data_IF_975822747799
#
_entry.id   IF_975822747799
#
_cell.length_a   1.000
_cell.length_b   1.000
_cell.length_c   1.000
_cell.angle_alpha   90.00
_cell.angle_beta   90.00
_cell.angle_gamma   90.00
#
_symmetry.space_group_name_H-M   'P 1'
#
loop_
_entity.id
_entity.type
_entity.pdbx_description
1 polymer ?
#
# COMPACT_ATOMS: atom_id res chain seq x y z
N UNK A 1 -38.20 21.80 -3.58
CA UNK A 1 -37.09 20.90 -2.28
C UNK A 1 -35.97 20.59 -2.62
N UNK A 2 -34.89 21.57 -2.42
CA UNK A 2 -33.45 20.58 -2.06
C UNK A 2 -33.16 19.58 -1.19
N UNK A 3 -32.56 18.21 -1.82
CA UNK A 3 -32.51 17.70 -0.98
C UNK A 3 -31.39 16.93 -2.06
N UNK A 4 -30.23 16.43 -1.93
CA UNK A 4 -29.22 16.31 -0.69
C UNK A 4 -27.85 14.98 -0.85
N UNK A 5 -26.62 15.75 -1.26
CA UNK A 5 -25.48 14.52 -1.67
C UNK A 5 -25.11 13.56 -0.83
N UNK A 6 -24.77 12.73 -1.09
CA UNK A 6 -24.31 11.11 -0.22
C UNK A 6 -23.64 10.31 -1.81
N UNK A 7 -23.09 11.06 -2.77
CA UNK A 7 -22.06 9.63 -3.48
C UNK A 7 -20.72 9.55 -2.44
N UNK A 8 -21.49 8.10 -1.58
CA UNK A 8 -20.78 7.19 -0.91
C UNK A 8 -19.73 6.48 -1.54
N UNK A 9 -18.60 6.81 -1.89
CA UNK A 9 -17.03 5.96 -2.61
C UNK A 9 -17.65 4.72 -3.28
N UNK A 10 -18.09 4.83 -4.73
CA UNK A 10 -18.07 4.06 -5.33
C UNK A 10 -16.56 2.85 -5.36
N UNK A 11 -16.53 1.63 -5.17
CA UNK A 11 -15.71 0.61 -4.79
C UNK A 11 -14.94 0.51 -6.17
N UNK A 12 -15.57 0.64 -7.44
CA UNK A 12 -14.81 1.09 -9.01
C UNK A 12 -13.70 1.99 -8.76
N UNK A 13 -14.03 2.75 -8.01
CA UNK A 13 -12.77 4.49 -8.21
C UNK A 13 -11.92 3.66 -7.24
N UNK A 14 -12.19 3.20 -5.85
CA UNK A 14 -10.52 2.58 -5.38
C UNK A 14 -9.66 1.65 -6.10
N UNK A 15 -10.41 0.20 -6.67
CA UNK A 15 -9.83 -0.31 -7.60
C UNK A 15 -9.00 0.49 -8.81
N UNK A 16 -9.79 1.10 -9.40
CA UNK A 16 -9.30 1.86 -10.55
C UNK A 16 -8.05 2.90 -10.02
N UNK A 17 -8.35 3.21 -8.76
CA UNK A 17 -7.02 4.37 -8.78
C UNK A 17 -6.19 3.11 -8.05
N UNK A 18 -6.40 1.92 -7.28
CA UNK A 18 -5.40 1.00 -6.67
C UNK A 18 -4.27 0.62 -8.12
N UNK A 19 -5.33 0.23 -9.37
CA UNK A 19 -4.92 -0.26 -10.58
C UNK A 19 -3.65 1.06 -11.65
N UNK A 20 -4.19 2.38 -11.22
CA UNK A 20 -3.46 3.19 -11.67
C UNK A 20 -1.86 3.40 -11.03
N UNK A 21 -2.13 3.65 -9.29
CA UNK A 21 -1.25 3.73 -8.60
C UNK A 21 -0.08 2.12 -9.10
N UNK A 22 -0.87 1.06 -9.33
CA UNK A 22 -0.05 0.01 -9.32
C UNK A 22 1.06 0.01 -10.39
N UNK A 23 0.61 0.43 -11.86
CA UNK A 23 0.93 0.81 -13.59
C UNK A 23 2.13 1.93 -13.10
N UNK A 24 2.01 2.80 -12.50
CA UNK A 24 3.04 3.86 -12.26
C UNK A 24 4.26 3.44 -11.19
N UNK A 25 3.79 2.42 -9.97
CA UNK A 25 4.69 1.98 -9.40
C UNK A 25 5.54 0.92 -10.01
N UNK A 26 4.89 0.25 -10.70
CA UNK A 26 5.62 -0.79 -12.06
C UNK A 26 6.65 0.08 -13.03
N UNK A 27 6.20 1.14 -13.27
CA UNK A 27 7.13 2.02 -14.38
C UNK A 27 7.97 2.53 -13.71
N UNK A 28 7.80 3.23 -12.33
CA UNK A 28 8.88 3.53 -11.49
C UNK A 28 9.68 2.33 -10.70
N UNK A 29 9.33 1.30 -10.48
CA UNK A 29 10.68 0.35 -10.57
C UNK A 29 11.50 -0.08 -11.57
N UNK A 30 10.81 -0.15 -12.57
CA UNK A 30 11.43 -0.29 -13.93
C UNK A 30 12.35 0.65 -14.29
N UNK A 31 12.21 1.78 -13.94
CA UNK A 31 13.02 2.99 -14.12
C UNK A 31 14.08 3.48 -12.84
N UNK A 32 14.17 3.25 -12.00
CA UNK A 32 14.94 3.02 -10.49
C UNK A 32 15.75 2.04 -10.30
N UNK A 33 15.06 0.44 -10.92
CA UNK A 33 16.11 -0.20 -10.92
C UNK A 33 15.37 -1.36 -9.54
N UNK A 34 14.12 -0.60 -8.70
CA UNK A 34 13.20 -1.69 -8.00
C UNK A 34 13.16 -2.95 -7.96
N UNK A 35 13.10 -3.71 -7.47
CA UNK A 35 12.79 -5.11 -7.50
C UNK A 35 11.11 -5.19 -7.76
N UNK A 36 10.89 -5.71 -8.80
CA UNK A 36 9.12 -5.15 -8.75
C UNK A 36 8.48 -6.76 -8.25
N UNK A 37 9.27 -7.61 -7.54
CA UNK A 37 8.88 -8.89 -6.62
C UNK A 37 8.43 -7.98 -5.72
N UNK A 38 8.62 -6.97 -5.27
CA UNK A 38 8.46 -6.31 -3.82
C UNK A 38 7.27 -5.10 -4.51
N UNK A 39 8.20 -3.93 -5.03
CA UNK A 39 7.22 -3.33 -5.36
C UNK A 39 5.39 -3.56 -5.95
N UNK A 40 5.45 -4.10 -6.63
CA UNK A 40 3.99 -5.11 -6.90
C UNK A 40 3.45 -5.45 -5.92
N UNK A 41 3.35 -6.20 -4.94
CA UNK A 41 2.62 -6.63 -3.80
C UNK A 41 2.75 -5.89 -2.62
N UNK A 42 3.50 -4.85 -2.34
CA UNK A 42 3.87 -3.87 -1.65
C UNK A 42 2.39 -2.76 -2.40
N UNK A 43 2.42 -2.42 -3.31
CA UNK A 43 1.60 -0.93 -3.88
C UNK A 43 0.05 -1.69 -4.02
N UNK A 44 -0.38 -3.41 -4.43
CA UNK A 44 -1.30 -3.93 -4.03
C UNK A 44 -2.25 -3.39 -2.53
N UNK A 45 -1.37 -4.03 -1.96
CA UNK A 45 -1.63 -4.49 -0.69
C UNK A 45 -1.63 -2.89 0.72
N UNK A 46 -1.07 -2.10 0.14
CA UNK A 46 -1.28 -0.75 0.57
C UNK A 46 -1.60 -0.17 1.49
N UNK A 47 -2.92 -0.65 0.45
CA UNK A 47 -4.29 -0.16 1.50
C UNK A 47 -5.12 -0.80 1.63
N UNK A 48 -4.73 -2.23 1.66
CA UNK A 48 -5.80 -3.18 2.68
C UNK A 48 -5.92 -2.74 4.09
N UNK A 49 -6.23 -2.03 4.43
CA UNK A 49 -6.46 -1.90 5.85
C UNK A 49 -7.17 -0.25 5.21
N UNK A 50 -8.10 0.28 5.35
CA UNK A 50 -8.78 1.36 5.73
C UNK A 50 -9.57 1.53 7.04
N UNK A 51 -8.60 2.55 7.84
CA UNK A 51 -9.30 2.95 9.25
C UNK A 51 -9.80 4.54 8.34
N UNK A 52 -10.98 4.73 9.62
CA UNK A 52 -11.77 6.03 9.57
C UNK A 52 -10.87 7.16 9.79
N UNK A 53 -10.98 8.39 8.99
CA UNK A 53 -10.15 9.48 8.72
C UNK A 53 -10.12 10.12 10.39
N UNK A 54 -10.91 9.97 10.89
CA UNK A 54 -11.10 10.79 12.31
C UNK A 54 -9.76 9.56 13.17
N UNK A 55 -9.63 8.74 13.11
CA UNK A 55 -9.15 7.63 14.17
C UNK A 55 -7.48 8.19 14.75
N UNK A 56 -7.56 8.41 15.64
CA UNK A 56 -5.82 8.37 15.83
C UNK A 56 -4.90 7.18 15.51
N UNK A 57 -5.82 6.22 15.82
CA UNK A 57 -4.83 5.08 15.09
C UNK A 57 -4.19 5.06 13.74
N UNK A 58 -4.79 6.59 12.93
CA UNK A 58 -4.18 6.10 11.38
C UNK A 58 -2.80 5.80 11.11
N UNK A 59 -1.38 6.64 12.05
CA UNK A 59 -0.26 6.30 12.13
C UNK A 59 -0.38 4.81 11.97
N UNK A 60 -0.99 4.03 12.79
CA UNK A 60 -0.78 2.18 13.02
C UNK A 60 -1.92 1.61 11.69
N UNK A 61 -2.21 2.26 10.82
CA UNK A 61 -2.92 1.52 9.49
C UNK A 61 -2.05 1.44 9.03
N UNK A 62 -0.72 1.74 8.12
CA UNK A 62 -0.17 1.34 7.42
C UNK A 62 0.70 0.08 8.16
N UNK A 63 1.32 -0.29 9.28
CA UNK A 63 1.46 -0.80 9.88
C UNK A 63 0.23 -2.49 10.03
N UNK A 64 -0.45 -1.76 10.57
CA UNK A 64 -1.40 -3.22 10.46
C UNK A 64 -1.35 -3.56 8.95
N UNK A 65 -1.74 -3.12 7.81
CA UNK A 65 -1.63 -3.59 6.42
C UNK A 65 -0.05 -4.19 6.11
N UNK A 66 0.62 -3.33 6.71
CA UNK A 66 2.07 -4.34 6.77
C UNK A 66 2.36 -5.97 7.37
N UNK A 67 1.56 -5.97 7.92
CA UNK A 67 1.40 -7.02 8.97
C UNK A 67 1.02 -8.20 8.23
N UNK A 68 -0.71 -7.62 7.72
CA UNK A 68 -1.58 -8.54 7.29
C UNK A 68 -1.00 -8.71 5.99
N UNK A 69 -0.46 -7.69 4.97
CA UNK A 69 0.46 -8.07 3.76
C UNK A 69 1.15 -9.10 3.72
N UNK A 70 2.16 -9.11 4.66
CA UNK A 70 3.21 -10.20 4.98
C UNK A 70 2.71 -11.73 5.50
N UNK A 71 1.48 -11.19 6.13
CA UNK A 71 1.01 -12.55 6.29
C UNK A 71 0.34 -13.43 5.26
N UNK A 72 -0.61 -12.64 4.53
CA UNK A 72 -1.26 -12.88 3.17
C UNK A 72 0.03 -13.30 1.97
N UNK A 73 0.98 -12.88 2.19
CA UNK A 73 2.10 -13.26 1.27
C UNK A 73 2.85 -14.70 1.85
N UNK A 74 3.46 -14.71 3.05
CA UNK A 74 3.48 -15.94 3.46
C UNK A 74 2.40 -17.24 3.66
N UNK A 75 1.12 -17.04 3.60
CA UNK A 75 0.10 -18.08 3.34
C UNK A 75 0.21 -18.49 1.64
N UNK A 76 0.36 -17.63 1.41
CA UNK A 76 0.27 -17.43 -0.50
C UNK A 76 1.79 -18.38 -0.90
N UNK A 77 2.86 -18.59 -0.14
CA UNK A 77 3.88 -19.23 -0.37
C UNK A 77 5.05 -18.18 -1.26
N UNK A 78 4.75 -17.24 -1.46
CA UNK A 78 5.89 -16.52 -1.67
C UNK A 78 7.29 -16.20 -0.77
N UNK A 79 8.14 -16.18 -1.74
CA UNK A 79 9.59 -16.17 -1.26
C UNK A 79 9.49 -14.95 -0.09
N UNK A 80 10.02 -15.54 1.18
CA UNK A 80 10.33 -15.00 2.62
C UNK A 80 10.91 -13.64 2.59
N UNK A 81 11.93 -14.08 1.53
CA UNK A 81 13.04 -13.34 1.14
C UNK A 81 12.78 -11.37 1.17
N UNK A 82 11.59 -11.58 0.45
CA UNK A 82 10.71 -10.31 -0.21
C UNK A 82 9.72 -9.78 1.30
N UNK A 83 9.38 -10.54 1.76
CA UNK A 83 8.08 -10.12 3.08
C UNK A 83 8.69 -9.10 3.74
N UNK A 84 10.06 -9.02 4.02
CA UNK A 84 10.38 -7.97 5.00
C UNK A 84 10.83 -6.26 4.28
N UNK A 85 11.21 -6.39 2.95
CA UNK A 85 10.93 -5.41 2.28
C UNK A 85 9.75 -4.91 1.73
N UNK A 86 8.57 -5.89 1.78
CA UNK A 86 7.54 -5.56 1.19
C UNK A 86 6.99 -4.91 2.60
N UNK A 87 6.97 -5.36 3.57
CA UNK A 87 5.84 -5.17 4.72
C UNK A 87 6.66 -3.41 4.91
N UNK A 88 8.15 -3.47 5.10
CA UNK A 88 9.00 -2.15 4.76
C UNK A 88 8.24 -1.02 4.15
N UNK A 89 8.00 -1.24 3.19
CA UNK A 89 7.64 -0.36 2.15
C UNK A 89 6.11 0.32 2.02
N UNK A 90 5.27 -1.09 2.57
CA UNK A 90 4.00 -0.71 3.13
C UNK A 90 3.74 0.72 4.51
N UNK A 91 4.87 -0.22 5.44
CA UNK A 91 4.69 0.82 6.61
C UNK A 91 5.42 2.19 6.35
N UNK A 92 6.55 2.26 5.28
CA UNK A 92 7.10 3.80 5.31
C UNK A 92 6.16 4.23 4.16
N UNK A 93 5.29 4.00 3.45
CA UNK A 93 4.64 4.18 2.60
C UNK A 93 3.48 5.82 2.94
N UNK A 94 3.22 5.47 4.30
CA UNK A 94 2.48 6.42 5.11
C UNK A 94 3.30 7.57 5.77
N UNK A 95 3.04 9.11 5.37
CA UNK A 95 3.09 10.24 5.74
C UNK A 95 3.39 10.14 7.39
N UNK A 96 2.10 9.82 7.45
CA UNK A 96 1.46 10.35 8.93
C UNK A 96 2.66 8.85 9.89
N UNK A 97 3.49 7.82 9.62
CA UNK A 97 3.85 7.11 9.73
C UNK A 97 5.45 7.61 10.65
N UNK A 98 5.88 8.67 9.59
CA UNK A 98 7.24 8.94 9.78
C UNK A 98 8.29 7.97 9.94
N UNK A 99 8.25 7.19 9.01
CA UNK A 99 9.34 6.04 9.03
C UNK A 99 9.92 6.16 7.41
N UNK A 100 11.37 6.23 7.20
CA UNK A 100 11.70 6.91 6.53
C UNK A 100 12.00 5.72 5.65
N UNK A 101 11.44 5.75 4.10
CA UNK A 101 11.90 4.50 3.33
C UNK A 101 13.67 3.97 3.02
N UNK A 102 13.69 3.35 3.49
CA UNK A 102 15.37 2.50 3.24
C UNK A 102 15.52 1.86 2.09
N UNK A 103 14.41 1.29 1.84
CA UNK A 103 14.57 0.70 -0.02
C UNK A 103 14.37 1.50 -1.01
N UNK A 104 14.88 1.02 -2.29
CA UNK A 104 14.30 1.86 -3.13
C UNK A 104 12.94 0.95 -3.67
N UNK A 105 12.61 0.09 -3.11
CA UNK A 105 10.97 -0.38 -2.96
C UNK A 105 10.12 0.43 -2.59
N UNK A 106 10.37 1.01 -1.31
CA UNK A 106 9.63 1.87 0.10
C UNK A 106 9.73 3.37 -0.89
N UNK A 107 10.41 3.00 -1.99
CA UNK A 107 10.83 4.77 -2.02
C UNK A 107 9.73 5.23 -3.65
N UNK A 108 9.62 3.89 -3.77
CA UNK A 108 8.60 3.99 -5.43
C UNK A 108 6.99 3.42 -4.90
N UNK A 109 6.93 3.12 -3.51
CA UNK A 109 5.25 2.85 -3.38
C UNK A 109 5.09 4.20 -2.52
#
# INVERSE_FOLDING_TARGET
MRSGLAEGTDPAHDLAHIRRVVANARRLAAAEGADPAVVLPAAWLHDCVVLPKDSARRAQASRLAAERAGAFLRQSGYPRAHIPAIEHAITAHSFSAGIPPESLEAKVV
#
